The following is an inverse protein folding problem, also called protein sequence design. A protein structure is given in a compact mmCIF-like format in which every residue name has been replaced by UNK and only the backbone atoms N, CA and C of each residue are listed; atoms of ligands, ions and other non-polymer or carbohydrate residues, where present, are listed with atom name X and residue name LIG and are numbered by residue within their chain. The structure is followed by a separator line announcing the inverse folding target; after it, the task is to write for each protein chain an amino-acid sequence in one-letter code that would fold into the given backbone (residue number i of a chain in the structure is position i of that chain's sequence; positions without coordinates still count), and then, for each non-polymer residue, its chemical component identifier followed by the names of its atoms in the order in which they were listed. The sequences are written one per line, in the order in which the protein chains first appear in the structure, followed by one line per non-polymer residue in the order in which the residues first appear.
data_IF_548561051783
#
_entry.id   IF_548561051783
#
_cell.length_a   1.000
_cell.length_b   1.000
_cell.length_c   1.000
_cell.angle_alpha   90.00
_cell.angle_beta   90.00
_cell.angle_gamma   90.00
#
_symmetry.space_group_name_H-M   'P 1'
#
loop_
_entity.id
_entity.type
_entity.pdbx_description
1 polymer ?
#
# COMPACT_ATOMS: atom_id res chain seq x y z
N UNK A 1 20.10 12.85 -0.35
CA UNK A 1 19.56 12.56 0.20
C UNK A 1 18.35 13.02 -0.16
N UNK A 2 17.67 13.06 -1.12
CA UNK A 2 16.74 13.99 -1.15
C UNK A 2 15.15 13.67 -0.20
N UNK A 3 14.13 14.00 -0.34
CA UNK A 3 13.27 14.12 0.76
C UNK A 3 12.47 13.92 0.29
N UNK A 4 12.25 13.38 -1.41
CA UNK A 4 11.38 12.27 -2.03
C UNK A 4 11.92 10.68 -1.79
N UNK A 5 13.22 10.38 -2.11
CA UNK A 5 13.83 9.13 -1.28
C UNK A 5 13.63 8.38 -0.01
N UNK A 6 13.60 9.73 0.84
CA UNK A 6 13.21 9.54 2.13
C UNK A 6 11.71 9.10 1.96
N UNK A 7 10.65 9.76 1.75
CA UNK A 7 9.65 9.51 1.85
C UNK A 7 9.38 8.30 1.07
N UNK A 8 9.51 8.00 -0.11
CA UNK A 8 9.41 6.39 -0.70
C UNK A 8 9.87 5.54 -0.56
N UNK A 9 11.06 5.50 0.71
CA UNK A 9 12.09 4.49 1.81
C UNK A 9 11.07 3.97 2.52
N UNK A 10 10.54 5.18 3.34
CA UNK A 10 9.69 5.10 4.46
C UNK A 10 8.38 4.38 3.90
N UNK A 11 7.61 4.78 3.08
CA UNK A 11 6.84 3.67 2.35
C UNK A 11 6.62 2.12 1.70
N UNK A 12 8.23 2.20 1.22
CA UNK A 12 8.54 0.73 1.11
C UNK A 12 8.72 -0.09 2.72
N UNK A 13 9.24 0.66 3.69
CA UNK A 13 9.09 0.05 4.58
C UNK A 13 7.87 -0.57 5.60
N UNK A 14 7.01 0.58 4.99
CA UNK A 14 5.21 0.22 5.92
C UNK A 14 4.41 -0.59 4.77
N UNK A 15 5.29 -0.82 3.05
CA UNK A 15 4.88 -2.01 2.62
C UNK A 15 5.05 -3.57 2.84
N UNK A 16 6.65 -3.63 3.17
CA UNK A 16 7.43 -4.65 3.48
C UNK A 16 6.57 -4.97 5.10
N UNK A 17 6.25 -4.41 5.73
CA UNK A 17 5.53 -4.78 6.99
C UNK A 17 4.46 -5.73 6.49
N UNK A 18 3.70 -4.97 5.79
CA UNK A 18 2.07 -5.26 4.95
C UNK A 18 2.76 -7.08 4.56
N UNK A 19 3.81 -6.95 3.48
CA UNK A 19 4.26 -8.00 3.21
C UNK A 19 4.28 -9.62 4.17
N UNK A 20 5.33 -8.51 5.23
CA UNK A 20 5.69 -9.64 6.15
C UNK A 20 4.37 -9.98 7.02
N UNK A 21 3.48 -9.35 7.01
CA UNK A 21 2.04 -9.78 7.61
C UNK A 21 1.66 -10.72 6.93
N UNK A 22 1.60 -10.82 5.52
CA UNK A 22 0.69 -11.65 4.43
C UNK A 22 1.11 -12.64 4.41
N UNK A 23 2.67 -13.06 4.58
CA UNK A 23 3.07 -14.36 3.98
C UNK A 23 3.14 -15.37 6.31
N UNK A 24 3.81 -14.28 6.95
CA UNK A 24 3.90 -15.01 8.18
C UNK A 24 2.95 -15.21 9.48
N UNK A 25 2.22 -13.91 9.51
CA UNK A 25 1.00 -14.07 10.14
C UNK A 25 -0.17 -13.29 10.08
N UNK A 26 -1.10 -14.60 9.22
CA UNK A 26 -1.98 -14.13 8.48
C UNK A 26 -3.39 -13.82 9.33
N UNK A 27 -3.15 -14.46 10.69
CA UNK A 27 -4.06 -14.06 11.77
C UNK A 27 -4.10 -12.94 12.54
N UNK A 28 -3.41 -11.99 12.39
CA UNK A 28 -3.21 -10.56 12.86
C UNK A 28 -4.01 -9.68 11.89
N UNK A 29 -4.48 -8.96 13.01
CA UNK A 29 -5.37 -7.60 12.61
C UNK A 29 -4.52 -6.18 12.48
N UNK A 30 -3.46 -6.38 12.74
CA UNK A 30 -2.16 -5.15 13.22
C UNK A 30 -2.13 -4.92 11.08
N UNK A 31 -1.76 -4.04 10.98
CA UNK A 31 -1.27 -3.43 9.29
C UNK A 31 -2.54 -3.87 8.73
N UNK A 32 -2.06 -3.92 7.53
CA UNK A 32 -3.12 -4.24 6.24
C UNK A 32 -2.84 -5.72 6.29
N UNK A 33 -3.35 -6.52 7.45
CA UNK A 33 -3.49 -7.88 7.59
C UNK A 33 -4.70 -8.77 7.24
N UNK A 34 -5.13 -9.72 6.79
CA UNK A 34 -5.91 -10.40 6.51
C UNK A 34 -7.36 -10.74 7.60
N UNK A 35 -6.67 -10.81 8.83
CA UNK A 35 -6.99 -11.06 10.14
C UNK A 35 -8.41 -10.05 10.55
N UNK A 36 -8.53 -9.05 9.26
CA UNK A 36 -9.22 -8.02 9.89
C UNK A 36 -10.50 -8.20 9.37
N UNK A 37 -10.49 -9.36 8.46
CA UNK A 37 -11.66 -9.80 7.82
C UNK A 37 -12.45 -10.92 8.28
N UNK A 38 -13.34 -10.88 8.91
CA UNK A 38 -13.96 -12.43 9.23
C UNK A 38 -14.14 -13.41 8.33
N UNK A 39 -14.45 -13.12 7.26
CA UNK A 39 -13.73 -14.53 6.53
C UNK A 39 -13.54 -15.14 6.17
N UNK A 40 -11.77 -14.46 6.64
CA UNK A 40 -10.71 -15.21 7.17
C UNK A 40 -10.89 -16.28 8.01
N UNK A 41 -11.30 -15.73 9.35
CA UNK A 41 -11.52 -17.55 10.25
C UNK A 41 -12.80 -18.20 9.75
N UNK A 42 -13.72 -17.94 9.23
CA UNK A 42 -15.03 -18.80 8.41
C UNK A 42 -14.40 -19.50 7.38
N UNK A 43 -13.31 -19.37 6.88
CA UNK A 43 -12.80 -19.82 5.57
C UNK A 43 -12.18 -20.90 6.09
N UNK A 44 -11.39 -21.39 7.35
CA UNK A 44 -10.77 -21.92 7.77
C UNK A 44 -11.80 -23.32 8.07
N UNK A 45 -13.31 -23.00 8.37
CA UNK A 45 -13.82 -24.21 8.44
C UNK A 45 -14.37 -25.29 7.22
N UNK A 46 -14.41 -24.99 6.03
CA UNK A 46 -13.67 -25.23 4.61
C UNK A 46 -11.98 -25.28 4.25
N UNK A 47 -11.85 -26.83 3.74
CA UNK A 47 -10.66 -26.47 3.81
C UNK A 47 -10.01 -26.37 2.39
N UNK A 48 -11.47 -26.60 1.50
CA UNK A 48 -11.12 -26.55 0.10
C UNK A 48 -11.14 -24.46 -0.13
N UNK A 49 -12.10 -23.71 0.85
CA UNK A 49 -12.04 -22.28 0.53
C UNK A 49 -11.13 -22.34 1.13
N UNK A 50 -9.93 -22.34 2.47
CA UNK A 50 -9.10 -21.49 2.86
C UNK A 50 -8.15 -21.79 2.37
N UNK A 51 -7.72 -22.97 1.79
CA UNK A 51 -6.18 -23.00 0.68
C UNK A 51 -6.28 -22.19 -1.02
N UNK A 52 -7.74 -22.34 -1.28
CA UNK A 52 -7.83 -20.93 -2.19
C UNK A 52 -7.86 -19.58 -1.45
N UNK A 53 -8.13 -19.39 -0.50
CA UNK A 53 -8.00 -17.62 0.21
C UNK A 53 -6.74 -17.83 0.53
N UNK A 54 -5.87 -18.42 1.09
CA UNK A 54 -4.21 -18.43 1.12
C UNK A 54 -3.30 -18.65 -0.06
N UNK A 55 -4.06 -19.01 -0.79
CA UNK A 55 -3.51 -18.94 -2.49
C UNK A 55 -3.74 -17.29 -2.98
N UNK A 56 -4.77 -16.66 -2.53
CA UNK A 56 -4.77 -15.47 -3.44
C UNK A 56 -3.98 -14.59 -2.25
N UNK A 57 -3.54 -14.62 -1.24
CA UNK A 57 -3.01 -13.90 0.07
C UNK A 57 -1.81 -13.94 -0.16
N UNK A 58 -0.93 -15.33 -0.65
CA UNK A 58 0.21 -14.77 -1.36
C UNK A 58 0.47 -14.76 -2.47
N UNK A 59 -0.32 -14.91 -3.27
CA UNK A 59 -0.50 -13.82 -4.40
C UNK A 59 -0.30 -12.47 -4.67
N UNK A 60 -1.37 -12.08 -3.56
CA UNK A 60 -1.31 -10.59 -3.24
C UNK A 60 0.27 -10.26 -2.18
N UNK A 61 0.55 -11.16 -1.31
CA UNK A 61 1.71 -11.11 -0.92
C UNK A 61 3.05 -10.51 -1.98
N UNK A 62 3.11 -11.57 -2.85
CA UNK A 62 3.84 -11.95 -4.02
C UNK A 62 4.35 -10.61 -4.73
N UNK A 63 2.93 -10.30 -5.74
CA UNK A 63 2.92 -9.25 -6.47
C UNK A 63 3.45 -7.65 -5.42
N UNK A 64 3.27 -7.45 -4.32
CA UNK A 64 3.99 -6.70 -3.66
C UNK A 64 5.48 -7.03 -3.29
N UNK A 65 5.64 -7.90 -3.43
CA UNK A 65 7.65 -8.24 -3.21
C UNK A 65 7.98 -8.10 -4.46
N UNK A 66 7.56 -8.39 -5.96
CA UNK A 66 7.68 -7.56 -7.11
C UNK A 66 7.87 -6.04 -7.24
N UNK A 67 6.87 -5.55 -7.05
CA UNK A 67 6.84 -3.95 -6.79
C UNK A 67 8.11 -3.56 -5.72
N UNK A 68 8.18 -4.27 -4.75
CA UNK A 68 8.72 -3.10 -3.73
C UNK A 68 10.18 -3.65 -4.08
N UNK A 69 10.78 -4.61 -5.02
CA UNK A 69 12.11 -5.24 -5.39
C UNK A 69 12.54 -3.98 -6.42
N UNK A 70 11.50 -3.50 -7.75
CA UNK A 70 11.71 -2.98 -8.57
C UNK A 70 11.80 -1.63 -7.94
N UNK A 71 11.15 -1.26 -7.24
CA UNK A 71 11.13 0.14 -6.54
C UNK A 71 12.35 0.17 -5.55
N UNK A 72 13.14 -0.84 -5.34
CA UNK A 72 14.45 -0.95 -4.76
C UNK A 72 15.43 -0.72 -5.73
N UNK A 73 15.33 -1.05 -6.87
CA UNK A 73 16.12 -0.83 -8.05
C UNK A 73 16.08 0.25 -8.40
N UNK A 74 14.94 0.92 -8.81
CA UNK A 74 14.58 1.84 -9.04
C UNK A 74 15.31 3.58 -7.83
N UNK A 75 15.52 3.13 -6.93
CA UNK A 75 16.20 4.35 -6.07
C UNK A 75 17.51 3.96 -5.88
N UNK A 76 17.87 2.83 -5.40
CA UNK A 76 19.28 2.64 -5.60
C UNK A 76 20.49 2.94 -7.27
N UNK A 77 19.46 3.10 -7.95
CA UNK A 77 20.21 2.85 -9.18
C UNK A 77 19.59 3.74 -10.42
N UNK A 78 18.14 4.16 -10.51
CA UNK A 78 17.58 5.42 -11.02
C UNK A 78 18.24 6.66 -10.99
N UNK A 79 17.95 7.56 -12.23
CA UNK A 79 18.82 8.85 -12.11
C UNK A 79 17.73 9.45 -11.18
N UNK A 80 17.97 10.68 -10.96
CA UNK A 80 17.44 11.90 -9.76
C UNK A 80 16.49 12.05 -10.98
N UNK A 81 16.40 12.10 -12.29
CA UNK A 81 15.16 12.68 -12.93
C UNK A 81 14.03 11.78 -12.62
N UNK A 82 14.56 10.56 -12.53
CA UNK A 82 13.26 9.46 -12.60
C UNK A 82 12.10 9.46 -11.30
N UNK A 83 12.87 9.91 -10.25
CA UNK A 83 12.25 9.51 -9.20
C UNK A 83 10.55 10.85 -9.28
N UNK A 84 10.33 11.93 -9.68
CA UNK A 84 9.24 12.36 -9.98
C UNK A 84 8.27 11.73 -10.89
N UNK A 85 8.35 10.58 -11.85
CA UNK A 85 7.97 9.66 -12.60
C UNK A 85 7.56 8.72 -11.72
N UNK A 86 8.14 8.17 -10.92
CA UNK A 86 8.41 7.13 -10.01
C UNK A 86 6.85 7.49 -9.02
N UNK A 87 6.93 8.84 -7.77
CA UNK A 87 5.80 9.18 -7.53
C UNK A 87 4.92 9.38 -7.99
N UNK A 88 4.75 9.67 -9.58
CA UNK A 88 3.40 9.39 -10.26
C UNK A 88 2.77 8.54 -10.60
N UNK A 89 3.70 7.54 -11.17
CA UNK A 89 3.06 5.97 -11.19
C UNK A 89 2.78 5.07 -9.63
N UNK A 90 3.22 5.74 -8.21
CA UNK A 90 2.58 5.42 -6.73
C UNK A 90 1.34 5.99 -6.92
N UNK A 91 1.38 7.25 -6.85
CA UNK A 91 -0.27 8.05 -6.87
C UNK A 91 -1.07 7.16 -8.21
N UNK A 92 -0.69 6.94 -9.44
CA UNK A 92 -1.79 6.15 -10.29
C UNK A 92 -1.93 5.17 -9.40
N UNK A 93 -1.06 4.02 -9.22
CA UNK A 93 -1.29 2.92 -8.63
C UNK A 93 -2.12 2.78 -7.02
N UNK A 94 -1.89 3.79 -6.52
CA UNK A 94 -2.59 3.54 -5.82
C UNK A 94 -4.22 4.07 -5.85
N UNK A 95 -4.38 5.29 -6.54
CA UNK A 95 -5.48 5.58 -7.09
C UNK A 95 -6.44 4.34 -7.55
N UNK A 96 -5.83 3.68 -8.31
CA UNK A 96 -6.47 2.90 -9.13
C UNK A 96 -7.23 2.11 -7.76
N UNK A 97 -6.93 1.68 -6.54
CA UNK A 97 -7.63 1.16 -5.08
C UNK A 97 -8.69 1.53 -5.27
N UNK A 98 -8.49 2.91 -5.60
CA UNK A 98 -10.47 3.62 -4.79
C UNK A 98 -11.33 3.32 -5.69
N UNK A 99 -11.00 3.06 -7.11
CA UNK A 99 -11.76 2.13 -7.96
C UNK A 99 -12.78 1.13 -7.69
N UNK A 100 -11.70 -0.37 -7.26
CA UNK A 100 -12.43 -1.39 -7.36
C UNK A 100 -12.34 -1.77 -6.37
N UNK A 101 -11.11 -1.55 -5.29
CA UNK A 101 -10.98 -2.12 -3.36
C UNK A 101 -11.87 -1.51 -2.51
N UNK A 102 -11.68 -0.03 -2.67
CA UNK A 102 -12.55 0.52 -1.66
C UNK A 102 -14.60 0.81 -1.46
N UNK A 103 -15.02 0.33 -2.35
CA UNK A 103 -16.31 0.03 -2.28
C UNK A 103 -16.45 -1.35 -1.97
N UNK A 104 -16.01 -2.25 -2.04
CA UNK A 104 -16.09 -3.67 -1.20
C UNK A 104 -15.67 -3.60 -0.25
N UNK A 105 -14.51 -3.27 0.78
CA UNK A 105 -14.35 -2.74 1.74
C UNK A 105 -15.17 -2.47 2.49
N UNK A 106 -15.84 -0.72 1.73
CA UNK A 106 -17.24 -0.10 2.36
C UNK A 106 -18.45 -1.02 2.58
N UNK A 107 -18.63 -1.71 1.71
CA UNK A 107 -19.44 -2.89 1.71
C UNK A 107 -19.37 -4.23 3.31
N UNK A 108 -18.39 -4.42 2.94
CA UNK A 108 -18.04 -5.47 3.97
C UNK A 108 -18.17 -4.86 5.16
N UNK A 109 -17.46 -3.53 5.46
CA UNK A 109 -17.61 -3.05 6.96
C UNK A 109 -19.10 -3.05 7.35
N UNK A 110 -19.56 -2.24 6.65
CA UNK A 110 -21.74 -2.20 6.67
C UNK A 110 -22.04 -3.08 6.91
N UNK A 111 -21.45 -4.26 6.27
CA UNK A 111 -22.39 -5.37 6.58
C UNK A 111 -21.47 -6.63 7.72
N UNK A 112 -20.75 -6.19 8.65
CA UNK A 112 -20.09 -6.27 9.78
C UNK A 112 -18.87 -7.16 9.51
N UNK A 113 -18.68 -7.51 8.75
CA UNK A 113 -17.40 -8.51 8.21
C UNK A 113 -16.62 -8.11 8.59
N UNK A 114 -16.37 -6.91 9.33
CA UNK A 114 -14.66 -6.55 8.99
C UNK A 114 -14.45 -6.32 10.48
N UNK A 115 -13.22 -6.48 11.14
CA UNK A 115 -12.79 -5.95 13.28
C UNK A 115 -11.69 -5.29 12.70
N UNK A 116 -11.74 -4.35 13.45
CA UNK A 116 -12.77 -3.46 14.05
C UNK A 116 -13.74 -3.04 13.00
N UNK A 117 -14.88 -3.01 13.53
CA UNK A 117 -15.97 -1.83 12.70
C UNK A 117 -15.31 -0.10 12.75
N UNK A 118 -15.58 0.28 11.45
CA UNK A 118 -15.38 1.26 10.93
C UNK A 118 -14.10 1.38 10.13
N UNK A 119 -13.21 -0.20 9.65
CA UNK A 119 -12.14 0.21 9.26
C UNK A 119 -11.82 -0.16 7.84
N UNK A 120 -12.85 0.05 7.26
CA UNK A 120 -12.97 1.31 5.65
C UNK A 120 -12.72 2.54 5.88
N UNK A 121 -12.87 3.34 7.03
CA UNK A 121 -12.90 4.76 7.28
C UNK A 121 -11.15 5.11 7.37
N UNK A 122 -10.56 4.17 8.14
CA UNK A 122 -9.35 4.00 8.60
C UNK A 122 -8.33 3.68 7.25
N UNK A 123 -8.94 3.17 6.08
CA UNK A 123 -8.44 2.60 5.39
C UNK A 123 -7.76 3.80 4.21
N UNK A 124 -9.49 4.46 3.91
CA UNK A 124 -9.40 5.13 3.08
C UNK A 124 -8.50 6.78 3.82
N UNK A 125 -8.80 6.70 5.01
CA UNK A 125 -7.91 7.80 5.55
C UNK A 125 -5.97 7.42 5.44
N UNK A 126 -5.99 6.62 5.46
CA UNK A 126 -4.07 6.02 5.17
C UNK A 126 -4.10 6.12 4.00
N UNK A 127 -4.97 5.59 2.64
CA UNK A 127 -4.67 5.67 1.50
C UNK A 127 -4.53 7.10 1.07
N UNK A 128 -5.61 8.32 1.00
CA UNK A 128 -5.37 9.52 0.96
C UNK A 128 -4.12 9.71 1.46
N UNK A 129 -3.80 9.93 2.55
CA UNK A 129 -2.64 10.37 3.12
C UNK A 129 -1.50 10.29 2.07
N UNK A 130 -1.40 9.10 1.63
CA UNK A 130 -0.49 8.27 0.92
C UNK A 130 -0.21 9.35 -0.61
N UNK A 131 -1.41 10.02 -1.19
CA UNK A 131 -1.89 10.17 -2.22
C UNK A 131 -1.87 11.40 -2.45
N UNK A 132 -2.09 12.21 -1.43
CA UNK A 132 -1.89 13.82 -0.70
C UNK A 132 -0.33 14.12 -0.63
N UNK A 133 0.21 13.29 0.27
CA UNK A 133 1.74 13.43 0.53
C UNK A 133 3.00 13.30 -0.54
N UNK A 134 2.36 12.45 -1.29
CA UNK A 134 3.25 12.00 -2.87
C UNK A 134 2.68 13.22 -3.72
N UNK A 135 1.30 13.52 -4.19
CA UNK A 135 0.86 14.69 -4.65
C UNK A 135 1.47 15.77 -4.45
N UNK A 136 1.83 16.61 -2.97
CA UNK A 136 2.59 17.71 -2.50
C UNK A 136 4.34 17.53 -3.13
N UNK A 137 4.58 16.50 -3.14
CA UNK A 137 6.11 16.23 -3.24
C UNK A 137 6.57 16.27 -4.86
N UNK A 138 5.50 15.75 -5.38
CA UNK A 138 5.31 15.91 -6.83
C UNK A 138 5.27 17.28 -7.57
N UNK A 139 4.07 17.66 -6.87
CA UNK A 139 3.56 19.38 -7.25
C UNK A 139 4.83 20.53 -6.65
N UNK A 140 5.66 20.00 -5.51
CA UNK A 140 6.28 20.84 -4.66
C UNK A 140 7.74 21.76 -5.43
N UNK A 141 8.29 21.52 -6.85
CA UNK A 141 9.41 22.05 -7.75
C UNK A 141 8.68 22.86 -8.09
N UNK A 142 7.12 22.79 -9.24
CA UNK A 142 6.69 23.84 -9.21
C UNK A 142 5.66 25.00 -8.79
N UNK A 143 5.33 24.48 -7.78
CA UNK A 143 4.61 25.60 -6.45
C UNK A 143 5.42 26.75 -6.06
N UNK A 144 6.67 26.25 -5.67
CA UNK A 144 7.82 27.10 -5.01
C UNK A 144 8.83 27.21 -6.05
N UNK A 145 9.53 28.39 -6.80
CA UNK A 145 10.14 28.90 -7.51
C UNK A 145 11.85 29.42 -7.13
N UNK A 146 11.76 28.78 -5.82
CA UNK A 146 13.05 28.54 -4.73
C UNK A 146 13.68 27.55 -5.45
N UNK A 147 15.16 27.28 -6.23
CA UNK A 147 15.64 26.67 -6.46
C UNK A 147 16.10 25.29 -4.73
N UNK A 148 15.73 24.60 -5.06
CA UNK A 148 15.61 23.49 -3.87
C UNK A 148 17.51 23.36 -3.88
N UNK A 149 18.28 24.09 -3.10
CA UNK A 149 19.85 23.84 -3.11
C UNK A 149 19.93 21.88 -3.22
N UNK A 150 21.26 21.67 -4.68
CA UNK A 150 21.34 20.56 -5.71
C UNK A 150 20.89 19.71 -4.33
N UNK A 151 20.24 18.68 -4.12
CA UNK A 151 20.50 17.57 -3.58
C UNK A 151 19.57 16.26 -4.36
N UNK A 152 19.33 17.08 -6.02
CA UNK A 152 19.70 15.79 -6.66
C UNK A 152 20.62 14.83 -6.93
#
# INVERSE_FOLDING_TARGET
MSLVIIVIAVFMLLELTNILTLYFKKDTSIANGIGVFKAWEKSKTDSEINDFVKYLINWVAGTKLIFLSLLTVILLFGSPDLHPWVLLALIISIASFYVGLFPLARKMDREDMLNPKGYSKTLAAMITVFIIVFLILYLWPYLIPFPMPSFW
#
